data_IF_883106543755
#
_entry.id   IF_883106543755
#
_cell.length_a   1.000
_cell.length_b   1.000
_cell.length_c   1.000
_cell.angle_alpha   90.00
_cell.angle_beta   90.00
_cell.angle_gamma   90.00
#
_symmetry.space_group_name_H-M   'P 1'
#
loop_
_entity.id
_entity.type
_entity.pdbx_description
1 polymer ?
#
# COMPACT_ATOMS: atom_id res chain seq x y z
N UNK A 1 17.34 17.74 -18.68
CA UNK A 1 18.42 17.77 -19.70
C UNK A 1 18.50 18.89 -19.93
N UNK A 2 20.27 18.87 -18.71
CA UNK A 2 21.23 18.32 -18.92
C UNK A 2 21.92 19.57 -19.94
N UNK A 3 22.60 20.71 -19.48
CA UNK A 3 23.90 21.55 -19.79
C UNK A 3 24.69 21.44 -18.72
N UNK A 4 26.14 21.16 -18.70
CA UNK A 4 26.89 20.97 -18.01
C UNK A 4 27.66 22.48 -17.92
N UNK A 5 28.14 22.98 -17.02
CA UNK A 5 28.85 24.59 -17.38
C UNK A 5 29.93 24.39 -16.63
N UNK A 6 31.22 24.68 -17.43
CA UNK A 6 32.62 24.58 -17.48
C UNK A 6 33.07 26.01 -16.54
N UNK A 7 34.23 25.72 -15.68
CA UNK A 7 34.29 26.51 -14.95
C UNK A 7 35.52 27.69 -15.40
N UNK A 8 36.40 28.23 -14.59
CA UNK A 8 36.98 29.43 -14.04
C UNK A 8 36.34 30.76 -14.52
N UNK A 9 36.49 31.87 -14.10
CA UNK A 9 37.67 32.51 -13.15
C UNK A 9 37.42 33.86 -12.50
N UNK A 10 37.63 33.87 -11.48
CA UNK A 10 37.87 35.18 -10.81
C UNK A 10 39.49 35.12 -10.05
N UNK A 11 40.22 35.84 -11.17
CA UNK A 11 41.41 36.49 -10.27
C UNK A 11 41.46 37.37 -8.99
N UNK A 12 42.31 38.06 -8.21
CA UNK A 12 43.33 38.06 -8.14
C UNK A 12 43.96 38.22 -6.78
N UNK A 13 44.58 38.35 -5.81
CA UNK A 13 45.36 38.76 -4.88
C UNK A 13 46.28 38.09 -4.51
N UNK A 14 47.76 38.79 -4.53
CA UNK A 14 49.23 38.13 -4.02
C UNK A 14 49.63 39.05 -2.74
N UNK A 15 50.72 38.97 -2.58
CA UNK A 15 50.33 37.54 -1.48
C UNK A 15 51.17 38.78 0.22
N UNK A 16 50.64 37.90 1.30
CA UNK A 16 51.75 38.27 1.97
C UNK A 16 52.09 37.22 3.21
N UNK A 17 53.13 37.45 3.52
CA UNK A 17 54.48 36.70 3.98
C UNK A 17 54.40 36.11 5.17
N UNK A 18 55.13 35.04 5.84
CA UNK A 18 55.60 34.41 7.21
C UNK A 18 54.80 34.61 8.13
N UNK A 19 54.08 33.71 8.67
CA UNK A 19 54.50 33.11 10.49
C UNK A 19 54.23 31.71 10.28
N UNK A 20 54.63 30.67 10.59
CA UNK A 20 54.21 29.48 11.27
C UNK A 20 53.23 29.26 12.00
N UNK A 21 52.12 29.55 11.60
CA UNK A 21 50.97 28.37 12.48
C UNK A 21 51.01 27.06 12.58
N UNK A 22 51.19 26.98 13.70
CA UNK A 22 51.07 25.14 14.11
C UNK A 22 50.44 24.88 13.68
N UNK A 23 51.34 23.46 13.30
CA UNK A 23 50.59 21.63 12.52
C UNK A 23 49.50 21.46 13.90
N UNK A 24 49.25 22.13 14.81
CA UNK A 24 48.20 21.77 15.90
C UNK A 24 46.79 22.49 15.33
N UNK A 25 47.32 23.37 14.65
CA UNK A 25 45.72 24.02 14.28
C UNK A 25 45.02 23.59 13.16
N UNK A 26 45.95 23.19 12.27
CA UNK A 26 45.20 22.19 11.30
C UNK A 26 44.67 20.61 11.63
N UNK A 27 45.12 20.45 12.44
CA UNK A 27 44.78 19.15 12.68
C UNK A 27 43.40 19.22 13.80
N UNK A 28 42.95 20.66 14.30
CA UNK A 28 41.30 20.72 14.62
C UNK A 28 40.82 21.23 13.69
N UNK A 29 40.97 21.96 12.67
CA UNK A 29 40.09 22.13 11.26
C UNK A 29 39.76 20.65 10.37
N UNK A 30 40.75 19.40 10.50
CA UNK A 30 40.29 17.97 10.25
C UNK A 30 39.40 17.25 11.31
N UNK A 31 40.14 18.12 12.59
CA UNK A 31 39.32 16.93 13.52
C UNK A 31 37.72 17.30 13.31
N UNK A 32 36.94 18.44 13.41
CA UNK A 32 35.69 19.15 13.02
C UNK A 32 35.34 18.78 11.84
N UNK A 33 35.58 18.29 11.05
CA UNK A 33 35.37 17.81 9.18
C UNK A 33 35.62 16.13 8.93
N UNK A 34 35.83 15.73 10.16
CA UNK A 34 35.99 13.97 10.70
C UNK A 34 34.59 13.98 11.02
N UNK A 35 33.82 14.66 12.47
CA UNK A 35 32.91 14.53 12.99
C UNK A 35 31.63 14.93 12.15
N UNK A 36 31.66 15.37 10.93
CA UNK A 36 30.11 15.81 10.20
C UNK A 36 30.41 14.44 9.50
N UNK A 37 31.19 13.75 9.15
CA UNK A 37 30.82 12.98 8.02
C UNK A 37 30.70 11.32 9.14
N UNK A 38 30.19 11.40 10.50
CA UNK A 38 30.05 10.43 10.86
C UNK A 38 28.83 10.25 11.19
N UNK A 39 27.69 10.32 10.52
CA UNK A 39 25.91 10.31 10.56
C UNK A 39 25.65 8.84 9.87
N UNK A 40 26.63 8.25 8.81
CA UNK A 40 26.30 6.88 8.54
C UNK A 40 26.83 5.53 9.54
N UNK A 41 27.35 6.07 11.18
CA UNK A 41 27.25 5.11 12.19
C UNK A 41 26.20 5.17 13.21
N UNK A 42 25.40 6.32 13.04
CA UNK A 42 24.26 6.19 14.27
C UNK A 42 23.03 5.60 13.65
N UNK A 43 23.09 5.39 12.48
CA UNK A 43 22.25 4.40 11.89
C UNK A 43 22.44 2.60 11.91
N UNK A 44 21.98 2.08 12.64
CA UNK A 44 22.23 0.81 13.01
C UNK A 44 22.20 0.31 11.28
N UNK A 45 22.77 -0.58 10.52
CA UNK A 45 23.09 -1.43 9.44
C UNK A 45 21.87 -2.02 9.68
N UNK A 46 20.92 -2.13 8.95
CA UNK A 46 19.58 -2.70 8.48
C UNK A 46 20.24 -4.69 9.20
N UNK A 47 20.10 -4.93 10.67
CA UNK A 47 20.21 -6.15 10.76
C UNK A 47 19.78 -7.01 9.54
N UNK A 48 20.53 -7.87 9.43
CA UNK A 48 20.32 -8.87 8.29
C UNK A 48 19.34 -10.03 8.95
N UNK A 49 17.33 -9.59 8.99
CA UNK A 49 16.74 -10.29 9.48
C UNK A 49 16.73 -11.63 8.83
N UNK A 50 16.96 -12.23 9.61
CA UNK A 50 16.87 -14.08 9.22
C UNK A 50 15.47 -14.42 9.07
N UNK A 51 14.68 -14.68 7.75
CA UNK A 51 13.53 -14.56 7.42
C UNK A 51 12.58 -14.82 8.10
N UNK A 52 11.86 -13.78 8.36
CA UNK A 52 10.16 -13.82 8.61
C UNK A 52 10.19 -13.37 6.93
N UNK A 53 9.08 -14.14 6.49
CA UNK A 53 8.04 -14.53 5.15
C UNK A 53 7.91 -12.99 5.57
N UNK A 54 7.89 -11.71 5.02
CA UNK A 54 7.33 -10.59 4.74
C UNK A 54 6.06 -11.31 3.98
N UNK A 55 4.64 -11.34 4.50
CA UNK A 55 3.77 -11.89 4.04
C UNK A 55 2.97 -10.80 2.72
N UNK A 56 3.24 -10.66 1.73
CA UNK A 56 2.82 -9.74 0.45
C UNK A 56 1.41 -9.35 0.98
N UNK A 57 1.42 -7.64 1.10
CA UNK A 57 0.29 -6.94 1.52
C UNK A 57 0.00 -5.76 0.65
N UNK A 58 -0.90 -5.59 -0.46
CA UNK A 58 -0.94 -4.52 -1.07
C UNK A 58 -1.91 -3.79 -0.81
N UNK A 59 -2.22 -2.20 0.03
CA UNK A 59 -3.41 -1.19 -0.23
C UNK A 59 -3.05 -0.50 -0.92
N UNK A 60 -4.76 -0.31 -1.53
CA UNK A 60 -4.80 1.11 -2.43
C UNK A 60 -6.08 1.55 -2.24
N UNK A 61 -6.53 2.72 -2.67
CA UNK A 61 -7.78 3.74 -2.44
C UNK A 61 -8.33 4.17 -4.25
N UNK A 62 -9.43 3.43 -3.77
CA UNK A 62 -10.63 4.26 -4.84
C UNK A 62 -11.21 5.48 -4.93
N UNK A 63 -10.93 6.46 -5.17
CA UNK A 63 -11.69 7.85 -4.89
C UNK A 63 -13.13 7.40 -5.80
N UNK A 64 -14.12 7.71 -4.87
CA UNK A 64 -15.42 8.36 -5.53
C UNK A 64 -16.40 7.26 -4.10
N UNK A 65 -17.49 7.79 -4.70
CA UNK A 65 -18.62 6.76 -3.44
C UNK A 65 -19.09 5.54 -4.20
N UNK A 66 -18.77 4.62 -3.00
CA UNK A 66 -18.94 3.21 -3.03
C UNK A 66 -20.25 2.90 -3.43
N UNK A 67 -20.27 2.26 -4.77
CA UNK A 67 -21.65 2.10 -5.27
C UNK A 67 -21.73 0.60 -4.89
N UNK A 68 -22.96 0.22 -4.45
CA UNK A 68 -23.58 -1.45 -4.42
C UNK A 68 -23.65 -2.02 -5.92
N UNK A 69 -23.16 -3.20 -5.97
CA UNK A 69 -23.70 -3.98 -6.85
C UNK A 69 -24.89 -4.05 -6.89
N UNK A 70 -25.75 -3.83 -8.21
CA UNK A 70 -27.42 -3.99 -8.67
C UNK A 70 -27.10 -5.24 -8.84
N UNK A 71 -28.49 -6.15 -8.30
CA UNK A 71 -28.86 -7.46 -8.49
C UNK A 71 -28.76 -7.90 -10.59
N UNK A 72 -28.22 -8.94 -10.92
CA UNK A 72 -28.39 -9.18 -11.51
C UNK A 72 -30.52 -9.10 -12.41
N UNK A 73 -30.88 -8.25 -13.64
CA UNK A 73 -32.28 -8.21 -14.36
C UNK A 73 -32.25 -9.57 -15.29
N UNK A 74 -33.45 -9.77 -15.38
CA UNK A 74 -33.68 -11.13 -16.18
C UNK A 74 -34.80 -10.06 -17.44
N UNK A 75 -34.24 -10.03 -18.58
CA UNK A 75 -35.46 -9.54 -19.64
C UNK A 75 -34.74 -10.57 -20.80
N UNK A 76 -36.04 -10.32 -21.63
CA UNK A 76 -36.14 -11.81 -22.53
C UNK A 76 -35.05 -12.95 -23.04
N UNK A 77 -35.21 -13.49 -21.95
CA UNK A 77 -34.20 -14.92 -21.53
C UNK A 77 -33.04 -14.81 -21.53
N UNK A 78 -32.39 -13.27 -21.37
CA UNK A 78 -31.02 -12.94 -20.73
C UNK A 78 -30.84 -12.46 -19.64
N UNK A 79 -29.73 -12.39 -19.16
CA UNK A 79 -29.77 -11.83 -18.02
C UNK A 79 -28.63 -10.62 -18.27
N UNK A 80 -28.84 -9.62 -17.64
CA UNK A 80 -28.15 -8.64 -17.90
C UNK A 80 -27.50 -7.98 -17.07
N UNK A 81 -25.93 -7.76 -16.38
CA UNK A 81 -25.71 -6.40 -15.31
C UNK A 81 -25.85 -5.05 -15.94
N UNK A 82 -26.36 -4.09 -14.85
CA UNK A 82 -26.50 -3.17 -15.08
C UNK A 82 -25.26 -2.54 -15.39
N UNK A 83 -25.34 -1.28 -16.17
CA UNK A 83 -24.38 -0.51 -16.91
C UNK A 83 -23.75 0.01 -15.74
N UNK A 84 -24.31 0.52 -14.72
CA UNK A 84 -23.82 1.31 -13.94
C UNK A 84 -22.88 0.41 -12.40
N UNK A 85 -23.09 -0.61 -12.71
CA UNK A 85 -22.47 -2.14 -11.73
C UNK A 85 -20.60 -2.09 -12.47
N UNK A 86 -21.28 -2.07 -14.16
CA UNK A 86 -19.75 -2.23 -14.78
C UNK A 86 -19.00 -1.49 -14.93
N UNK A 87 -19.52 0.12 -14.88
CA UNK A 87 -18.52 0.76 -14.81
C UNK A 87 -17.30 1.13 -13.39
N UNK A 88 -18.29 0.86 -12.43
CA UNK A 88 -17.86 0.47 -10.86
C UNK A 88 -16.64 -0.69 -10.82
N UNK A 89 -16.78 -1.93 -11.40
CA UNK A 89 -15.72 -2.78 -11.66
C UNK A 89 -14.83 -2.27 -11.98
N UNK A 90 -14.86 -1.81 -13.41
CA UNK A 90 -13.93 -1.05 -14.10
C UNK A 90 -13.32 -0.01 -13.57
N UNK A 91 -14.15 1.21 -12.98
CA UNK A 91 -12.81 2.02 -12.31
C UNK A 91 -12.07 1.27 -10.91
N UNK A 92 -12.96 0.27 -10.20
CA UNK A 92 -11.83 -0.49 -9.36
C UNK A 92 -11.01 -1.29 -9.68
N UNK A 93 -10.94 -1.78 -11.11
CA UNK A 93 -10.14 -2.53 -11.42
C UNK A 93 -8.75 -1.42 -12.46
N UNK A 94 -8.95 -0.16 -12.56
CA UNK A 94 -8.48 0.75 -13.28
C UNK A 94 -7.47 1.68 -12.17
N UNK A 95 -7.70 1.34 -10.72
CA UNK A 95 -6.67 1.53 -9.47
C UNK A 95 -6.17 0.52 -9.31
N UNK A 96 -6.25 -0.51 -9.13
CA UNK A 96 -5.18 -1.70 -8.88
C UNK A 96 -3.88 -1.52 -10.05
N UNK A 97 -3.17 -1.32 -9.27
CA UNK A 97 -1.46 -1.73 -9.84
C UNK A 97 -0.62 -2.59 -8.71
N UNK A 98 -1.91 -3.67 -8.38
CA UNK A 98 -0.89 -4.40 -7.50
C UNK A 98 -0.35 -5.42 -8.36
N UNK A 99 0.52 -6.37 -7.58
CA UNK A 99 1.15 -7.68 -7.85
C UNK A 99 -0.07 -8.80 -7.89
N UNK A 100 -0.45 -9.96 -9.01
CA UNK A 100 -1.30 -10.88 -8.84
C UNK A 100 -0.73 -12.23 -7.63
N UNK A 101 -1.90 -11.86 -7.05
CA UNK A 101 -1.95 -12.78 -6.00
C UNK A 101 -2.10 -14.26 -6.30
N UNK A 102 -1.17 -15.16 -5.90
CA UNK A 102 -1.44 -16.72 -6.67
C UNK A 102 -1.60 -17.75 -5.63
N UNK A 103 -1.29 -17.49 -4.22
CA UNK A 103 -1.88 -18.26 -2.85
C UNK A 103 -3.47 -17.67 -2.30
N UNK A 104 -3.56 -17.97 -1.11
CA UNK A 104 -4.87 -17.69 -0.50
C UNK A 104 -4.61 -16.19 -0.03
N UNK A 105 -5.39 -15.71 -0.27
CA UNK A 105 -6.21 -14.02 0.27
C UNK A 105 -6.94 -13.57 1.28
N UNK A 106 -6.80 -13.04 1.75
CA UNK A 106 -7.52 -12.44 2.81
C UNK A 106 -7.67 -10.66 2.30
N UNK A 107 -9.14 -9.90 1.83
CA UNK A 107 -9.69 -9.13 1.48
C UNK A 107 -10.32 -8.34 2.26
N UNK A 108 -9.89 -7.17 3.11
CA UNK A 108 -10.51 -6.13 3.51
C UNK A 108 -10.68 -4.87 3.37
N UNK A 109 -11.78 -4.79 3.20
CA UNK A 109 -12.67 -2.96 2.09
C UNK A 109 -13.07 -2.22 3.80
N UNK A 110 -12.56 -1.41 3.74
CA UNK A 110 -13.35 0.15 4.74
C UNK A 110 -14.04 0.95 3.37
N UNK A 111 -15.14 0.72 3.33
CA UNK A 111 -16.33 2.23 3.05
C UNK A 111 -16.38 3.31 3.13
N UNK A 112 -16.09 4.65 3.19
CA UNK A 112 -16.39 5.46 3.13
C UNK A 112 -17.57 6.55 2.39
N UNK A 113 -17.57 7.42 2.78
CA UNK A 113 -18.90 8.38 1.36
C UNK A 113 -18.15 8.89 0.58
N UNK A 114 -17.03 8.91 0.32
CA UNK A 114 -15.93 9.27 -0.75
C UNK A 114 -14.57 8.74 -1.27
N UNK A 115 -14.50 7.83 -0.69
CA UNK A 115 -13.31 6.76 -0.74
C UNK A 115 -13.89 5.15 -0.55
N UNK A 116 -13.19 4.00 -1.40
CA UNK A 116 -12.76 2.76 -0.49
C UNK A 116 -11.84 2.77 -0.37
N UNK A 117 -11.29 1.72 0.73
CA UNK A 117 -9.77 1.15 0.88
C UNK A 117 -9.88 0.25 0.49
N UNK A 118 -9.17 -0.64 0.40
CA UNK A 118 -8.83 -1.85 -0.16
C UNK A 118 -7.65 -2.90 0.18
N UNK A 119 -7.37 -3.72 0.93
CA UNK A 119 -6.44 -4.41 1.25
C UNK A 119 -6.35 -6.01 1.15
N UNK A 120 -5.41 -6.08 0.21
CA UNK A 120 -5.16 -7.64 0.24
C UNK A 120 -4.17 -8.69 0.57
N UNK A 121 -4.08 -9.35 1.39
CA UNK A 121 -3.21 -9.64 2.30
C UNK A 121 -2.77 -11.51 1.93
N UNK A 122 -1.57 -11.71 1.64
CA UNK A 122 -1.10 -13.39 1.54
C UNK A 122 -1.91 -14.41 2.66
N UNK A 123 -2.34 -15.36 2.50
CA UNK A 123 -2.56 -16.45 3.72
C UNK A 123 -1.92 -17.48 3.78
N UNK A 124 -1.55 -17.86 5.24
CA UNK A 124 -0.24 -19.23 5.06
C UNK A 124 -1.33 -20.52 4.60
N UNK A 125 -2.40 -20.71 5.06
CA UNK A 125 -3.14 -21.39 5.20
C UNK A 125 -3.89 -21.83 3.94
N UNK A 126 -3.53 -22.76 3.28
CA UNK A 126 -4.19 -23.37 1.68
C UNK A 126 -4.95 -24.40 1.59
N UNK A 127 -5.08 -24.92 2.76
CA UNK A 127 -5.94 -26.59 2.57
C UNK A 127 -7.56 -26.22 3.71
N UNK A 128 -8.60 -25.92 2.66
CA UNK A 128 -9.92 -26.06 3.46
C UNK A 128 -10.63 -26.87 2.41
N UNK A 129 -11.33 -28.07 2.88
CA UNK A 129 -12.33 -29.14 2.66
C UNK A 129 -13.39 -28.44 1.37
N UNK A 130 -13.57 -26.69 2.42
CA UNK A 130 -14.81 -26.30 1.59
C UNK A 130 -14.81 -25.88 0.24
N UNK A 131 -16.08 -26.28 -0.76
CA UNK A 131 -15.98 -26.20 -2.09
C UNK A 131 -16.30 -24.41 -2.44
N UNK A 132 -17.16 -23.87 -1.72
CA UNK A 132 -17.89 -22.79 -1.69
C UNK A 132 -17.04 -21.48 -1.01
N UNK A 133 -17.03 -20.25 -2.04
CA UNK A 133 -16.91 -18.58 -1.83
C UNK A 133 -16.95 -18.31 -0.31
N UNK A 134 -15.95 -17.84 0.32
CA UNK A 134 -15.95 -17.16 1.28
C UNK A 134 -17.35 -16.76 1.43
N UNK A 135 -17.32 -15.31 0.33
CA UNK A 135 -18.57 -14.43 0.71
C UNK A 135 -19.84 -15.28 0.14
N UNK A 136 -20.10 -16.81 -0.34
CA UNK A 136 -21.38 -17.14 -0.55
C UNK A 136 -22.08 -17.87 0.45
N UNK A 137 -20.50 -18.33 1.15
CA UNK A 137 -20.93 -18.65 2.98
C UNK A 137 -21.45 -17.69 3.68
N UNK A 138 -20.95 -16.34 3.57
CA UNK A 138 -21.40 -15.10 4.57
C UNK A 138 -23.13 -14.53 3.87
N UNK A 139 -23.11 -14.64 2.58
CA UNK A 139 -24.79 -14.31 1.65
C UNK A 139 -25.61 -14.71 2.39
N UNK A 140 -24.80 -16.25 2.67
CA UNK A 140 -26.67 -18.05 2.75
C UNK A 140 -26.87 -17.37 4.35
N UNK A 141 -26.09 -17.05 5.13
CA UNK A 141 -25.69 -16.48 6.40
C UNK A 141 -26.70 -14.84 6.85
N UNK A 142 -26.33 -14.40 6.02
CA UNK A 142 -26.83 -12.62 5.87
C UNK A 142 -28.50 -13.09 5.54
N UNK A 143 -28.88 -14.05 4.11
CA UNK A 143 -29.88 -14.12 3.94
C UNK A 143 -30.94 -15.04 4.39
N UNK A 144 -30.34 -15.71 5.79
CA UNK A 144 -31.47 -16.37 6.74
C UNK A 144 -31.40 -15.85 7.71
N UNK A 145 -30.93 -15.22 8.52
CA UNK A 145 -30.84 -14.44 9.40
C UNK A 145 -31.82 -12.82 9.14
N UNK A 146 -31.69 -12.33 7.78
CA UNK A 146 -32.74 -11.30 7.71
C UNK A 146 -34.03 -11.60 8.20
N UNK A 147 -34.68 -10.88 8.62
CA UNK A 147 -36.24 -10.95 9.20
C UNK A 147 -35.82 -11.87 10.54
N UNK A 148 -35.45 -12.56 11.19
CA UNK A 148 -34.84 -12.61 11.87
C UNK A 148 -33.95 -12.39 13.28
N UNK A 149 -32.98 -11.69 12.98
CA UNK A 149 -31.91 -11.35 14.08
C UNK A 149 -32.08 -9.56 13.73
N UNK A 150 -32.25 -9.13 12.41
CA UNK A 150 -32.52 -7.73 12.41
C UNK A 150 -33.24 -7.26 11.04
N UNK A 151 -33.77 -6.16 11.55
CA UNK A 151 -35.25 -6.10 10.21
C UNK A 151 -34.37 -5.85 9.06
N UNK A 152 -33.47 -5.06 8.62
CA UNK A 152 -32.74 -5.23 6.82
C UNK A 152 -31.55 -5.11 7.17
N UNK A 153 -30.58 -5.73 6.24
CA UNK A 153 -29.62 -5.95 6.00
C UNK A 153 -28.80 -4.78 5.82
N UNK A 154 -28.98 -3.77 5.89
CA UNK A 154 -28.30 -2.14 6.01
C UNK A 154 -28.22 -2.17 7.37
N UNK A 155 -28.25 -3.08 8.70
CA UNK A 155 -28.13 -3.25 9.76
C UNK A 155 -26.31 -3.55 10.13
N UNK A 156 -26.48 -4.14 8.77
CA UNK A 156 -24.71 -4.98 9.00
C UNK A 156 -23.69 -4.10 8.72
N UNK A 157 -23.05 -3.77 9.59
CA UNK A 157 -22.15 -2.65 9.27
C UNK A 157 -20.76 -3.51 9.34
N UNK A 158 -20.51 -4.88 9.62
CA UNK A 158 -19.22 -5.36 9.85
C UNK A 158 -19.68 -7.10 9.66
N UNK A 159 -18.76 -7.43 8.50
CA UNK A 159 -19.26 -9.19 8.64
C UNK A 159 -17.77 -9.70 8.45
N UNK A 160 -17.09 -10.91 8.86
CA UNK A 160 -16.18 -11.44 8.85
C UNK A 160 -16.22 -12.42 8.68
N UNK A 161 -15.77 -13.61 7.75
CA UNK A 161 -15.73 -14.85 7.42
C UNK A 161 -14.53 -15.63 7.18
N UNK A 162 -14.02 -16.40 7.23
CA UNK A 162 -13.00 -17.45 7.19
C UNK A 162 -13.21 -18.63 6.81
N UNK A 163 -12.34 -19.28 6.00
CA UNK A 163 -12.32 -20.61 5.66
C UNK A 163 -11.19 -20.87 6.88
N UNK A 164 -11.61 -22.25 7.34
CA UNK A 164 -10.26 -23.02 7.96
C UNK A 164 -10.59 -24.52 7.31
#
# INVERSE_FOLDING_TARGET
>A
MLVAFFGKTIHLMRPWTGCVGSMKDLKNLLAEQTERNNYKTLFPKPHKQRGIMRKRSYKFTVPGKPKVKGRPRFARGRTYTPKSTLEHEEHIRNHYDGPKFEGPISISCVFTSKRTQITISELDDSETKLRGDTTNYLKAVEDALNGIAYDDDIMVYRIVGRKK
#
